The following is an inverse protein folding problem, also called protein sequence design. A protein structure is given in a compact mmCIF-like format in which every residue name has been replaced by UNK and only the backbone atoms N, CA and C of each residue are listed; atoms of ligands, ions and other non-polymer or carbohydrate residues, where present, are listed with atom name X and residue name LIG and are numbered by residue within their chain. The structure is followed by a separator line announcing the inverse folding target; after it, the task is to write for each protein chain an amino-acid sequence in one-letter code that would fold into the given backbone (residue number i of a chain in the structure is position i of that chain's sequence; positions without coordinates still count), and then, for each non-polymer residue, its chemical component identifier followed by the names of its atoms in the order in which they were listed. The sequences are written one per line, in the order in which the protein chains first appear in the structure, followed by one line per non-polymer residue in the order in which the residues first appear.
data_IF_922421657480
#
_entry.id   IF_922421657480
#
_cell.length_a   1.000
_cell.length_b   1.000
_cell.length_c   1.000
_cell.angle_alpha   90.00
_cell.angle_beta   90.00
_cell.angle_gamma   90.00
#
_symmetry.space_group_name_H-M   'P 1'
#
loop_
_entity.id
_entity.type
_entity.pdbx_description
1 polymer ?
#
# COMPACT_ATOMS: atom_id res chain seq x y z
N UNK A 1 30.43 30.63 34.69
CA UNK A 1 29.35 31.72 33.42
C UNK A 1 29.97 31.25 32.30
N UNK A 2 29.71 29.99 31.91
CA UNK A 2 28.80 28.97 31.44
C UNK A 2 28.42 28.14 30.83
N UNK A 3 27.16 28.62 31.29
CA UNK A 3 25.69 27.92 31.18
C UNK A 3 24.89 28.02 30.07
N UNK A 4 24.90 29.36 29.40
CA UNK A 4 24.29 30.53 28.86
C UNK A 4 23.61 30.37 27.45
N UNK A 5 24.97 29.49 26.73
CA UNK A 5 25.81 29.55 25.35
C UNK A 5 25.38 28.68 24.38
N UNK A 6 24.95 27.07 25.22
CA UNK A 6 24.01 26.55 24.01
C UNK A 6 23.23 26.41 23.92
N UNK A 7 21.78 26.70 24.57
CA UNK A 7 20.74 26.70 23.63
C UNK A 7 20.61 27.80 22.42
N UNK A 8 21.52 28.62 21.83
CA UNK A 8 20.89 29.70 20.61
C UNK A 8 21.82 29.48 19.71
N UNK A 9 22.50 27.76 19.36
CA UNK A 9 22.86 27.42 18.12
C UNK A 9 21.47 26.10 17.76
N UNK A 10 20.71 25.29 18.37
CA UNK A 10 19.78 24.43 18.16
C UNK A 10 19.01 24.80 17.64
N UNK A 11 18.40 26.32 18.11
CA UNK A 11 17.36 27.39 17.57
C UNK A 11 17.38 27.48 16.23
N UNK A 12 18.34 27.89 15.15
CA UNK A 12 18.95 28.37 13.94
C UNK A 12 19.27 26.92 13.06
N UNK A 13 19.24 26.17 13.52
CA UNK A 13 19.59 25.29 13.37
C UNK A 13 18.22 24.13 12.49
N UNK A 14 17.10 24.32 13.76
CA UNK A 14 15.84 23.79 13.53
C UNK A 14 14.57 24.69 12.26
N UNK A 15 14.88 26.21 12.39
CA UNK A 15 14.04 26.75 11.57
C UNK A 15 14.96 26.60 9.81
N UNK A 16 16.36 26.55 9.65
CA UNK A 16 16.87 25.98 8.44
C UNK A 16 16.03 25.06 8.00
N UNK A 17 15.58 23.52 8.55
CA UNK A 17 14.94 22.71 8.52
C UNK A 17 13.64 22.65 7.99
N UNK A 18 13.21 24.06 9.26
CA UNK A 18 11.98 24.37 8.58
C UNK A 18 11.48 24.79 7.66
N UNK A 19 12.43 25.77 7.18
CA UNK A 19 12.28 26.56 5.41
C UNK A 19 12.27 25.74 4.48
N UNK A 20 13.77 24.72 4.73
CA UNK A 20 13.77 23.20 3.83
C UNK A 20 12.34 22.88 3.35
N UNK A 21 11.61 22.40 4.45
CA UNK A 21 10.35 21.35 4.71
C UNK A 21 9.39 22.36 4.37
N UNK A 22 9.30 23.72 4.09
CA UNK A 22 8.03 24.02 3.80
C UNK A 22 8.11 24.91 1.97
N UNK A 23 9.43 25.06 2.32
CA UNK A 23 9.69 24.71 -0.03
C UNK A 23 9.35 23.80 -0.39
N UNK A 24 9.69 22.60 -0.10
CA UNK A 24 9.21 21.31 -0.85
C UNK A 24 7.97 21.12 -0.87
N UNK A 25 7.57 21.81 0.34
CA UNK A 25 5.93 21.65 0.64
C UNK A 25 4.91 22.61 -0.07
N UNK A 26 5.54 23.85 -0.44
CA UNK A 26 4.99 24.90 -1.47
C UNK A 26 5.46 24.38 -2.50
N UNK A 27 6.00 23.62 -3.15
CA UNK A 27 6.13 23.41 -4.53
C UNK A 27 5.33 22.20 -4.65
N UNK A 28 5.21 21.00 -3.88
CA UNK A 28 4.31 20.10 -3.96
C UNK A 28 2.95 20.21 -4.10
N UNK A 29 2.57 21.38 -2.98
CA UNK A 29 1.21 22.20 -2.84
C UNK A 29 0.38 22.88 -3.87
N UNK A 30 2.08 23.49 -4.83
CA UNK A 30 1.64 24.29 -5.65
C UNK A 30 1.57 23.52 -6.75
N UNK A 31 1.81 22.35 -7.17
CA UNK A 31 1.72 21.72 -8.40
C UNK A 31 0.61 20.79 -8.50
N UNK A 32 0.22 20.72 -7.14
CA UNK A 32 -0.95 19.57 -6.87
C UNK A 32 -2.32 20.43 -7.03
N UNK A 33 -2.24 21.88 -6.65
CA UNK A 33 -3.06 23.07 -6.50
C UNK A 33 -3.51 23.38 -8.44
N UNK A 34 -2.56 23.46 -9.25
CA UNK A 34 -2.43 24.15 -10.75
C UNK A 34 -2.96 22.62 -11.04
N UNK A 35 -2.37 20.90 -10.55
CA UNK A 35 -3.16 19.60 -11.11
C UNK A 35 -4.87 19.82 -11.00
N UNK A 36 -4.94 19.89 -9.71
CA UNK A 36 -6.32 19.99 -9.05
C UNK A 36 -7.03 20.78 -9.90
N UNK A 37 -6.78 22.31 -10.35
CA UNK A 37 -7.32 23.27 -11.20
C UNK A 37 -7.58 22.49 -12.35
N UNK A 38 -6.55 21.88 -12.98
CA UNK A 38 -7.01 21.74 -14.21
C UNK A 38 -7.37 20.69 -14.41
N UNK A 39 -7.37 19.73 -13.40
CA UNK A 39 -8.56 18.53 -13.56
C UNK A 39 -9.80 19.10 -13.47
N UNK A 40 -10.15 19.61 -12.92
CA UNK A 40 -11.76 20.26 -12.47
C UNK A 40 -12.23 21.27 -13.38
N UNK A 41 -11.20 22.10 -13.98
CA UNK A 41 -11.28 22.85 -15.43
C UNK A 41 -11.46 22.21 -16.63
N UNK A 42 -10.87 20.88 -16.53
CA UNK A 42 -10.80 19.69 -17.50
C UNK A 42 -12.32 18.93 -17.43
N UNK A 43 -12.66 18.90 -16.31
CA UNK A 43 -13.92 18.46 -15.77
C UNK A 43 -14.83 18.77 -15.98
N UNK A 44 -15.23 20.40 -15.58
CA UNK A 44 -16.45 20.84 -16.06
C UNK A 44 -16.53 21.03 -17.74
N UNK A 45 -15.32 21.48 -18.43
CA UNK A 45 -15.14 21.77 -19.48
C UNK A 45 -15.96 20.51 -20.27
N UNK A 46 -15.54 19.09 -20.09
CA UNK A 46 -15.94 18.09 -20.48
C UNK A 46 -17.38 17.71 -19.96
N UNK A 47 -17.90 18.13 -18.93
CA UNK A 47 -19.38 17.84 -18.60
C UNK A 47 -20.40 19.29 -19.03
N UNK A 48 -19.74 20.32 -19.53
CA UNK A 48 -20.31 21.39 -20.65
C UNK A 48 -20.54 20.44 -21.78
N UNK A 49 -19.62 20.46 -22.25
CA UNK A 49 -19.49 19.30 -23.80
C UNK A 49 -20.06 18.30 -23.67
N UNK A 50 -19.81 17.39 -22.54
CA UNK A 50 -21.11 16.10 -22.29
C UNK A 50 -22.45 16.32 -22.13
N UNK A 51 -23.18 17.43 -21.44
CA UNK A 51 -24.33 17.57 -21.16
C UNK A 51 -25.28 17.30 -22.75
N UNK A 52 -24.99 18.52 -23.55
CA UNK A 52 -25.89 18.29 -24.84
C UNK A 52 -25.31 17.20 -25.63
N UNK A 53 -24.01 16.57 -25.51
CA UNK A 53 -23.78 15.32 -26.46
C UNK A 53 -24.29 14.06 -25.71
N UNK A 54 -24.62 14.18 -24.44
CA UNK A 54 -25.26 12.64 -23.91
C UNK A 54 -26.62 12.78 -24.10
N UNK A 55 -27.22 14.18 -24.19
CA UNK A 55 -28.88 14.15 -25.18
C UNK A 55 -29.06 13.74 -25.75
N UNK A 56 -28.13 14.33 -27.14
CA UNK A 56 -28.69 13.79 -28.62
C UNK A 56 -27.44 12.41 -29.06
N UNK A 57 -26.42 11.92 -28.16
CA UNK A 57 -26.18 10.69 -28.36
C UNK A 57 -25.95 9.77 -27.43
N UNK A 58 -27.28 9.66 -27.14
CA UNK A 58 -27.09 9.08 -25.51
C UNK A 58 -27.25 7.12 -25.94
N UNK A 59 -27.37 6.98 -27.50
CA UNK A 59 -27.48 5.30 -27.63
C UNK A 59 -25.77 5.35 -27.81
N UNK A 60 -24.90 6.33 -28.17
CA UNK A 60 -23.43 6.05 -28.86
C UNK A 60 -22.76 6.33 -27.62
N UNK A 61 -22.69 7.31 -26.70
CA UNK A 61 -22.13 8.05 -25.67
C UNK A 61 -21.89 6.88 -24.38
N UNK A 62 -23.28 5.90 -24.55
CA UNK A 62 -23.02 5.04 -23.27
C UNK A 62 -22.05 4.04 -23.56
N UNK A 63 -21.70 3.40 -24.78
CA UNK A 63 -21.03 2.79 -24.79
C UNK A 63 -19.26 3.34 -24.88
N UNK A 64 -18.83 4.20 -25.20
CA UNK A 64 -17.74 4.87 -25.49
C UNK A 64 -17.38 5.23 -23.67
N UNK A 65 -18.34 5.82 -22.83
CA UNK A 65 -18.07 6.04 -21.20
C UNK A 65 -17.48 4.68 -20.79
N UNK A 66 -17.96 3.64 -21.14
CA UNK A 66 -17.67 1.85 -20.45
C UNK A 66 -16.37 1.77 -20.89
N UNK A 67 -16.08 1.92 -22.23
CA UNK A 67 -14.87 1.73 -22.76
C UNK A 67 -13.81 2.53 -22.09
N UNK A 68 -13.83 3.79 -22.09
CA UNK A 68 -12.69 4.65 -21.07
C UNK A 68 -12.89 4.08 -20.21
N UNK A 69 -13.90 3.87 -19.25
CA UNK A 69 -13.62 3.66 -17.68
C UNK A 69 -13.05 2.42 -17.93
N UNK A 70 -13.39 1.32 -18.54
CA UNK A 70 -12.53 0.44 -18.89
C UNK A 70 -11.12 0.52 -19.12
N UNK A 71 -10.70 1.09 -19.85
CA UNK A 71 -9.18 1.51 -20.21
C UNK A 71 -8.67 2.17 -18.70
N UNK A 72 -8.99 3.00 -18.38
CA UNK A 72 -8.78 3.19 -17.08
C UNK A 72 -8.72 2.45 -16.08
N UNK A 73 -9.47 1.66 -16.09
CA UNK A 73 -9.57 0.71 -14.82
C UNK A 73 -8.72 -0.31 -15.18
N UNK A 74 -8.43 -0.68 -16.60
CA UNK A 74 -7.73 -1.79 -17.44
C UNK A 74 -5.94 -1.47 -16.68
N UNK A 75 -6.13 0.22 -17.14
CA UNK A 75 -4.62 0.69 -16.71
C UNK A 75 -4.63 0.84 -15.06
N UNK A 76 -5.29 1.31 -14.50
CA UNK A 76 -4.70 1.19 -12.78
C UNK A 76 -4.58 -0.29 -13.00
N UNK A 77 -5.29 -1.17 -13.00
CA UNK A 77 -5.14 -2.87 -12.69
C UNK A 77 -3.87 -3.05 -13.33
N UNK A 78 -3.50 -2.84 -14.14
CA UNK A 78 -2.30 -3.08 -15.38
C UNK A 78 -1.10 -2.19 -14.59
N UNK A 79 -1.16 -1.51 -14.17
CA UNK A 79 0.46 -0.18 -13.24
C UNK A 79 0.01 -1.01 -11.46
N UNK A 80 -0.78 -1.49 -10.83
CA UNK A 80 -0.89 -2.16 -9.80
C UNK A 80 -0.20 -3.42 -9.72
N UNK A 81 -0.91 -3.90 -10.60
CA UNK A 81 -0.42 -5.89 -11.01
C UNK A 81 0.83 -5.66 -11.39
N UNK A 82 1.57 -4.17 -12.37
CA UNK A 82 2.63 -4.53 -13.31
C UNK A 82 3.92 -4.30 -11.77
N UNK A 83 3.54 -3.57 -11.25
CA UNK A 83 4.77 -3.31 -10.17
C UNK A 83 4.71 -4.43 -8.96
N UNK A 84 3.42 -4.96 -8.96
CA UNK A 84 3.74 -6.48 -7.95
C UNK A 84 4.10 -7.80 -8.52
N UNK A 85 4.18 -7.29 -10.14
CA UNK A 85 4.58 -8.86 -10.99
C UNK A 85 6.26 -7.93 -11.15
N UNK A 86 6.25 -7.18 -10.96
CA UNK A 86 8.10 -6.95 -11.05
C UNK A 86 8.19 -6.59 -10.24
N UNK A 87 8.20 -6.89 -8.77
CA UNK A 87 8.65 -6.79 -7.72
C UNK A 87 8.85 -8.53 -6.93
N UNK A 88 7.84 -9.27 -7.54
CA UNK A 88 8.13 -10.72 -7.11
C UNK A 88 9.19 -10.94 -8.25
N UNK A 89 9.05 -10.76 -9.67
CA UNK A 89 10.43 -11.25 -10.53
C UNK A 89 11.30 -10.71 -10.46
N UNK A 90 11.59 -9.11 -9.27
CA UNK A 90 12.98 -9.06 -8.87
C UNK A 90 13.03 -9.69 -7.87
N UNK A 91 12.63 -10.34 -6.49
CA UNK A 91 12.03 -10.73 -5.46
C UNK A 91 12.75 -12.27 -6.11
N UNK A 92 12.56 -12.78 -7.11
CA UNK A 92 12.27 -14.65 -7.33
C UNK A 92 14.46 -14.37 -8.09
N UNK A 93 14.48 -13.47 -9.02
CA UNK A 93 15.43 -13.60 -9.62
C UNK A 93 16.58 -12.94 -8.64
N UNK A 94 16.59 -12.77 -7.83
CA UNK A 94 17.76 -11.82 -6.55
C UNK A 94 17.67 -13.32 -5.66
N UNK A 95 16.55 -14.04 -5.56
CA UNK A 95 16.87 -15.11 -4.60
C UNK A 95 17.96 -16.15 -5.61
N UNK A 96 17.65 -16.57 -6.80
CA UNK A 96 18.21 -17.19 -7.41
C UNK A 96 19.47 -17.17 -7.61
N UNK A 97 19.94 -15.82 -7.21
CA UNK A 97 21.38 -15.18 -7.47
C UNK A 97 21.83 -15.19 -6.15
N UNK A 98 21.56 -15.98 -5.42
CA UNK A 98 21.91 -16.06 -4.04
C UNK A 98 22.05 -15.24 -3.26
N UNK A 99 21.32 -13.91 -3.57
CA UNK A 99 20.92 -13.05 -2.77
C UNK A 99 19.82 -12.89 -1.87
N UNK A 100 19.86 -13.78 -0.58
CA UNK A 100 18.68 -13.33 0.41
C UNK A 100 17.60 -12.00 0.47
N UNK A 101 16.61 -11.92 -0.44
CA UNK A 101 15.68 -10.54 -0.53
C UNK A 101 15.56 -10.32 0.83
N UNK A 102 15.92 -9.12 1.01
CA UNK A 102 15.20 -8.15 1.67
C UNK A 102 13.49 -8.12 2.40
N UNK A 103 13.19 -8.87 3.33
CA UNK A 103 12.05 -9.62 3.98
C UNK A 103 11.41 -11.06 3.59
N UNK A 104 12.01 -11.68 3.29
CA UNK A 104 12.45 -13.56 3.05
C UNK A 104 12.30 -13.96 4.75
N UNK A 105 13.32 -13.26 5.59
CA UNK A 105 13.58 -13.26 6.89
C UNK A 105 12.41 -13.12 7.86
N UNK A 106 11.59 -12.15 7.24
CA UNK A 106 10.35 -12.18 8.04
C UNK A 106 9.14 -12.89 7.42
N UNK A 107 9.13 -13.68 6.68
CA UNK A 107 8.33 -14.42 6.26
C UNK A 107 8.65 -15.88 6.74
N UNK A 108 10.36 -16.42 6.75
CA UNK A 108 10.65 -17.43 7.47
C UNK A 108 10.36 -17.39 9.53
N UNK A 109 10.66 -15.81 9.56
CA UNK A 109 10.15 -15.76 10.97
C UNK A 109 8.81 -15.69 11.71
N UNK A 110 8.22 -15.49 10.96
CA UNK A 110 6.45 -15.61 10.71
C UNK A 110 6.07 -16.85 10.25
N UNK A 111 6.81 -17.49 9.80
CA UNK A 111 6.46 -19.39 9.45
C UNK A 111 6.69 -19.77 10.59
N UNK A 112 8.41 -19.94 11.26
CA UNK A 112 8.78 -20.11 12.24
C UNK A 112 7.90 -20.40 13.47
N UNK A 113 7.48 -18.55 13.65
CA UNK A 113 6.09 -18.80 14.72
C UNK A 113 5.15 -19.68 14.69
N UNK A 114 4.21 -19.36 13.60
CA UNK A 114 3.56 -19.80 13.23
C UNK A 114 3.25 -21.56 13.05
N UNK A 115 4.75 -22.25 13.24
CA UNK A 115 4.93 -23.64 13.32
C UNK A 115 5.20 -23.99 14.54
N UNK A 116 5.38 -23.11 15.26
CA UNK A 116 5.61 -23.33 16.79
C UNK A 116 4.71 -23.30 17.36
N UNK A 117 3.75 -22.66 17.09
CA UNK A 117 2.13 -22.16 17.65
C UNK A 117 0.76 -23.41 17.64
N UNK A 118 1.75 -23.92 15.73
CA UNK A 118 0.93 -25.15 15.33
C UNK A 118 1.47 -26.54 16.33
N UNK A 119 2.82 -26.38 16.63
CA UNK A 119 3.02 -27.66 17.34
C UNK A 119 2.61 -27.28 19.12
N UNK A 120 2.27 -26.39 19.79
CA UNK A 120 1.78 -26.11 21.49
C UNK A 120 0.62 -26.48 20.62
N UNK A 121 -0.56 -26.10 20.51
CA UNK A 121 -1.63 -26.24 20.31
C UNK A 121 -2.09 -28.29 19.78
N UNK A 122 -1.41 -28.69 18.66
CA UNK A 122 -1.53 -29.94 18.74
C UNK A 122 -0.82 -31.05 19.87
N UNK A 123 -0.29 -30.77 20.36
CA UNK A 123 0.03 -31.34 21.72
C UNK A 123 -0.86 -31.00 22.90
N UNK A 124 -1.39 -29.67 23.04
CA UNK A 124 -2.85 -30.17 24.35
C UNK A 124 -3.84 -30.83 23.54
N UNK A 125 -3.93 -30.61 22.20
CA UNK A 125 -5.47 -31.50 21.55
C UNK A 125 -4.96 -33.04 21.80
N UNK A 126 -3.69 -33.61 21.35
CA UNK A 126 -3.05 -34.83 21.94
C UNK A 126 -3.30 -35.11 23.12
N UNK A 127 -2.93 -34.20 24.05
CA UNK A 127 -2.83 -34.20 25.62
C UNK A 127 -4.82 -34.59 25.91
N UNK A 128 -5.54 -33.51 25.65
CA UNK A 128 -7.00 -33.98 25.85
C UNK A 128 -7.66 -35.23 25.12
N UNK A 129 -7.16 -35.27 23.85
CA UNK A 129 -7.77 -36.49 23.65
C UNK A 129 -7.26 -37.89 24.29
N UNK A 130 -5.87 -38.12 24.40
CA UNK A 130 -5.88 -38.79 25.61
C UNK A 130 -6.05 -39.49 26.65
N UNK A 131 -6.63 -38.19 27.68
CA UNK A 131 -7.28 -38.06 28.40
C UNK A 131 -8.83 -38.34 28.29
N UNK A 132 -9.66 -38.00 27.33
CA UNK A 132 -10.68 -38.15 27.04
C UNK A 132 -11.09 -39.63 26.48
N UNK A 133 -9.92 -40.42 25.95
CA UNK A 133 -10.00 -41.66 25.53
C UNK A 133 -9.74 -42.74 26.93
N UNK A 134 -8.74 -42.38 27.72
CA UNK A 134 -8.45 -42.75 29.29
C UNK A 134 -10.18 -43.12 29.86
N UNK A 135 -10.98 -41.88 29.48
CA UNK A 135 -12.06 -41.38 30.56
C UNK A 135 -13.19 -42.65 30.23
N UNK A 136 -12.90 -42.65 28.64
CA UNK A 136 -13.80 -43.64 27.54
C UNK A 136 -13.51 -45.09 28.26
N UNK A 137 -11.91 -45.46 28.07
CA UNK A 137 -11.78 -46.80 28.28
C UNK A 137 -11.97 -47.26 30.18
N UNK A 138 -12.13 -46.47 31.30
CA UNK A 138 -12.37 -46.97 32.21
C UNK A 138 -13.79 -46.91 32.74
N UNK A 139 -14.74 -46.79 31.65
CA UNK A 139 -16.47 -46.19 32.15
C UNK A 139 -16.68 -47.31 31.71
N UNK A 140 -16.49 -48.72 31.16
CA UNK A 140 -16.60 -49.72 30.14
C UNK A 140 -16.35 -51.26 31.22
#
# INVERSE_FOLDING_TARGET
MSQIQSGRHEQHQQLSRQVAKTTTAVTVGGSLMVLSGLTLAATVIGLVVATPLLVIFSPVLVPAAITIFMILGGLLAATAFGATATFVFYWMYRYTTGKHPIGADQLDYARDRLAHAAHDIKEKAEQLGHQAQQQVKTTI
#
